data_IF_497306383360
#
_entry.id   IF_497306383360
#
_cell.length_a   1.000
_cell.length_b   1.000
_cell.length_c   1.000
_cell.angle_alpha   90.00
_cell.angle_beta   90.00
_cell.angle_gamma   90.00
#
_symmetry.space_group_name_H-M   'P 1'
#
loop_
_entity.id
_entity.type
_entity.pdbx_description
1 polymer ?
#
# COMPACT_ATOMS: atom_id res chain seq x y z
N UNK A 1 -37.94 -41.02 6.94
CA UNK A 1 -36.99 -41.19 6.13
C UNK A 1 -37.49 -39.26 5.22
N UNK A 2 -39.14 -39.49 4.85
CA UNK A 2 -38.69 -37.87 3.89
C UNK A 2 -38.80 -36.71 4.70
N UNK A 3 -38.65 -37.04 6.18
CA UNK A 3 -38.13 -35.52 6.71
C UNK A 3 -36.63 -35.30 6.98
N UNK A 4 -35.83 -36.29 7.35
CA UNK A 4 -34.42 -36.79 6.70
C UNK A 4 -34.09 -35.90 5.30
N UNK A 5 -34.57 -36.18 4.19
CA UNK A 5 -34.12 -36.03 2.92
C UNK A 5 -34.72 -34.28 2.79
N UNK A 6 -35.58 -33.81 3.26
CA UNK A 6 -36.14 -32.72 2.93
C UNK A 6 -35.17 -31.57 4.15
N UNK A 7 -34.65 -32.40 5.30
CA UNK A 7 -33.10 -31.47 5.69
C UNK A 7 -32.06 -31.46 5.11
N UNK A 8 -31.44 -32.73 4.87
CA UNK A 8 -30.54 -32.81 3.63
C UNK A 8 -30.45 -31.67 2.37
N UNK A 9 -31.87 -31.68 1.90
CA UNK A 9 -31.83 -30.24 0.10
C UNK A 9 -31.88 -29.35 1.28
N UNK A 10 -32.63 -29.07 2.33
CA UNK A 10 -32.34 -27.63 2.64
C UNK A 10 -30.79 -27.06 3.27
N UNK A 11 -30.21 -28.08 3.52
CA UNK A 11 -29.25 -28.20 4.17
C UNK A 11 -27.91 -27.85 2.89
N UNK A 12 -28.29 -28.47 1.90
CA UNK A 12 -27.54 -28.46 0.67
C UNK A 12 -27.86 -26.96 -0.04
N UNK A 13 -29.10 -26.47 -0.25
CA UNK A 13 -29.34 -25.51 -0.68
C UNK A 13 -28.76 -24.03 0.44
N UNK A 14 -28.31 -24.38 0.96
CA UNK A 14 -28.28 -23.36 2.67
C UNK A 14 -26.18 -23.20 2.54
N UNK A 15 -25.63 -24.29 2.23
CA UNK A 15 -24.16 -24.46 1.80
C UNK A 15 -23.96 -24.13 0.35
N UNK A 16 -24.50 -24.16 -0.50
CA UNK A 16 -24.41 -23.48 -2.14
C UNK A 16 -24.85 -22.42 -2.08
N UNK A 17 -25.80 -21.68 -0.97
CA UNK A 17 -26.04 -20.17 -1.42
C UNK A 17 -24.92 -19.69 -0.04
N UNK A 18 -24.01 -20.20 0.63
CA UNK A 18 -22.88 -19.91 1.49
C UNK A 18 -21.33 -19.41 0.51
N UNK A 19 -21.50 -20.73 -0.13
CA UNK A 19 -20.82 -20.65 -1.58
C UNK A 19 -20.70 -19.79 -2.49
N UNK A 20 -21.54 -19.52 -3.07
CA UNK A 20 -21.85 -18.51 -3.73
C UNK A 20 -21.58 -17.16 -3.46
N UNK A 21 -22.89 -16.57 -2.34
CA UNK A 21 -22.16 -15.53 -1.76
C UNK A 21 -20.37 -15.15 -1.00
N UNK A 22 -20.05 -16.66 -0.44
CA UNK A 22 -18.27 -16.08 -0.40
C UNK A 22 -17.61 -15.88 -1.84
N UNK A 23 -18.07 -16.89 -3.03
CA UNK A 23 -17.60 -16.88 -4.27
C UNK A 23 -17.60 -15.30 -5.01
N UNK A 24 -18.96 -14.67 -4.43
CA UNK A 24 -19.09 -13.06 -5.02
C UNK A 24 -18.10 -12.35 -4.42
N UNK A 25 -18.68 -12.38 -3.01
CA UNK A 25 -17.43 -11.43 -2.35
C UNK A 25 -15.76 -12.11 -2.17
N UNK A 26 -15.51 -13.10 -2.52
CA UNK A 26 -13.75 -13.35 -3.14
C UNK A 26 -13.72 -12.31 -4.38
N UNK A 27 -15.15 -12.80 -5.30
CA UNK A 27 -14.12 -12.30 -6.77
C UNK A 27 -14.42 -10.57 -6.46
N UNK A 28 -15.25 -9.81 -6.25
CA UNK A 28 -15.83 -8.35 -5.92
C UNK A 28 -14.49 -7.75 -5.54
N UNK A 29 -14.08 -8.22 -3.89
CA UNK A 29 -12.94 -7.77 -3.45
C UNK A 29 -11.41 -8.01 -4.54
N UNK A 30 -11.16 -8.89 -5.27
CA UNK A 30 -10.24 -8.82 -5.53
C UNK A 30 -9.68 -8.06 -7.15
N UNK A 31 -11.62 -7.57 -7.82
CA UNK A 31 -11.62 -7.04 -8.75
C UNK A 31 -11.42 -5.22 -8.42
N UNK A 32 -11.89 -5.13 -6.83
CA UNK A 32 -12.17 -3.76 -6.32
C UNK A 32 -10.44 -3.31 -5.75
N UNK A 33 -9.54 -4.07 -5.50
CA UNK A 33 -8.63 -4.27 -5.23
C UNK A 33 -7.62 -4.01 -6.11
N UNK A 34 -7.85 -4.69 -7.14
CA UNK A 34 -6.98 -4.81 -8.69
C UNK A 34 -7.15 -3.06 -9.21
N UNK A 35 -8.19 -2.78 -9.14
CA UNK A 35 -8.71 -1.15 -9.42
C UNK A 35 -8.35 -0.12 -9.01
N UNK A 36 -8.36 -0.45 -7.76
CA UNK A 36 -7.85 0.98 -6.84
C UNK A 36 -6.51 0.77 -7.08
N UNK A 37 -5.82 -0.71 -7.24
CA UNK A 37 -4.12 -0.78 -7.44
C UNK A 37 -3.90 0.19 -8.66
N UNK A 38 -4.48 -0.17 -9.56
CA UNK A 38 -3.94 -0.27 -11.20
C UNK A 38 -4.35 1.97 -11.05
N UNK A 39 -5.70 2.39 -10.43
CA UNK A 39 -5.50 3.96 -10.28
C UNK A 39 -4.08 4.41 -9.15
N UNK A 40 -4.14 3.88 -8.39
CA UNK A 40 -3.25 4.22 -7.91
C UNK A 40 -1.88 4.25 -8.15
N UNK A 41 -1.10 2.91 -9.10
CA UNK A 41 -0.27 2.85 -9.72
C UNK A 41 -0.28 4.03 -11.02
N UNK A 42 -1.18 4.50 -11.63
CA UNK A 42 -1.36 5.62 -12.60
C UNK A 42 -0.45 6.88 -11.99
N UNK A 43 -1.50 7.20 -10.53
CA UNK A 43 -0.94 8.29 -9.68
C UNK A 43 0.36 8.42 -9.57
N UNK A 44 1.07 6.73 -8.91
CA UNK A 44 2.75 6.95 -9.08
C UNK A 44 3.27 6.88 -9.81
N UNK A 45 2.85 6.09 -11.25
CA UNK A 45 3.68 6.72 -12.09
C UNK A 45 3.98 7.78 -12.84
N UNK A 46 2.40 8.72 -12.71
CA UNK A 46 2.39 10.22 -13.40
C UNK A 46 3.35 11.23 -12.41
N UNK A 47 3.12 10.90 -11.04
CA UNK A 47 4.26 11.56 -9.94
C UNK A 47 5.60 11.15 -10.07
N UNK A 48 5.86 10.00 -10.38
CA UNK A 48 7.37 9.21 -10.75
C UNK A 48 7.89 10.45 -12.16
N UNK A 49 7.35 10.50 -13.21
CA UNK A 49 7.37 11.17 -14.18
C UNK A 49 7.45 12.45 -14.59
N UNK A 50 7.04 12.79 -13.37
CA UNK A 50 7.00 14.40 -12.70
C UNK A 50 8.61 14.58 -11.90
N UNK A 51 9.11 13.93 -11.40
CA UNK A 51 10.02 13.75 -10.47
C UNK A 51 11.41 13.71 -11.54
N UNK A 52 12.18 14.34 -10.94
CA UNK A 52 13.78 14.12 -11.59
C UNK A 52 14.23 12.97 -11.48
N UNK A 53 14.82 11.95 -12.54
CA UNK A 53 15.56 10.72 -12.40
C UNK A 53 16.61 10.95 -11.64
N UNK A 54 17.16 12.27 -11.77
CA UNK A 54 18.62 12.70 -10.55
C UNK A 54 18.07 12.01 -9.33
N UNK A 55 16.80 12.36 -8.88
CA UNK A 55 16.15 12.18 -7.10
C UNK A 55 16.64 11.04 -7.11
N UNK A 56 15.99 9.73 -8.08
CA UNK A 56 15.58 8.33 -7.81
C UNK A 56 17.34 7.71 -8.32
N UNK A 57 18.32 8.39 -8.41
CA UNK A 57 19.26 7.66 -9.56
C UNK A 57 20.87 7.49 -8.48
N UNK A 58 20.29 8.65 -7.29
CA UNK A 58 21.93 8.51 -6.79
C UNK A 58 21.45 8.12 -4.90
N UNK A 59 22.16 7.11 -5.03
CA UNK A 59 22.29 6.35 -4.07
C UNK A 59 24.01 7.01 -2.97
N UNK A 60 24.54 8.06 -4.21
CA UNK A 60 25.54 8.23 -3.68
C UNK A 60 25.71 10.02 -3.76
N UNK A 61 24.80 10.65 -4.15
CA UNK A 61 24.52 11.98 -3.77
C UNK A 61 24.09 12.73 -2.27
N UNK A 62 24.92 13.30 -1.34
CA UNK A 62 24.82 13.83 -0.11
C UNK A 62 23.24 14.75 -0.33
N UNK A 63 22.09 14.58 0.58
CA UNK A 63 21.26 14.51 0.89
C UNK A 63 21.21 16.09 0.92
N UNK A 64 22.09 17.53 1.28
CA UNK A 64 22.17 18.50 0.63
C UNK A 64 22.12 19.13 -0.54
N UNK A 65 21.57 18.04 -1.40
CA UNK A 65 21.50 19.22 -3.19
C UNK A 65 19.90 19.66 -2.85
N UNK A 66 19.74 20.78 -2.90
CA UNK A 66 19.17 22.18 -2.68
C UNK A 66 17.85 21.35 -3.89
N UNK A 67 16.94 20.44 -2.82
CA UNK A 67 15.72 20.47 -3.97
C UNK A 67 14.93 21.80 -4.03
N UNK A 68 14.22 22.27 -5.39
CA UNK A 68 13.74 22.91 -5.71
C UNK A 68 12.00 22.74 -4.95
N UNK A 69 11.40 23.99 -4.76
CA UNK A 69 10.43 23.72 -3.98
C UNK A 69 9.27 22.63 -4.85
N UNK A 70 9.21 22.59 -5.89
CA UNK A 70 8.27 21.77 -6.39
C UNK A 70 8.45 20.28 -6.56
N UNK A 71 10.06 20.17 -6.63
CA UNK A 71 10.55 18.68 -6.55
C UNK A 71 10.11 18.44 -4.83
N UNK A 72 10.41 19.27 -4.29
CA UNK A 72 9.63 19.12 -2.39
C UNK A 72 8.24 18.77 -2.63
N UNK A 73 7.65 19.38 -3.09
CA UNK A 73 6.61 19.15 -3.10
C UNK A 73 5.99 17.89 -3.46
N UNK A 74 6.69 17.21 -4.47
CA UNK A 74 6.63 16.40 -5.77
C UNK A 74 6.37 14.82 -4.25
N UNK A 75 7.81 14.67 -3.61
CA UNK A 75 8.20 13.49 -2.76
C UNK A 75 7.25 13.60 -1.39
N UNK A 76 6.66 15.09 -1.60
CA UNK A 76 5.51 15.09 -0.31
C UNK A 76 3.84 14.06 -1.05
N UNK A 77 3.96 14.75 -2.09
CA UNK A 77 2.94 14.04 -2.36
C UNK A 77 2.81 12.99 -2.51
N UNK A 78 4.08 12.18 -3.05
CA UNK A 78 4.55 10.49 -3.16
C UNK A 78 4.62 9.91 -1.53
N UNK A 79 4.62 10.58 -0.81
CA UNK A 79 4.79 10.38 0.82
C UNK A 79 3.16 9.88 1.29
N UNK A 80 2.35 11.23 0.88
CA UNK A 80 1.20 11.26 1.28
C UNK A 80 0.72 10.40 0.65
N UNK A 81 0.18 10.24 -0.75
CA UNK A 81 -0.08 8.62 -1.33
C UNK A 81 0.35 8.04 -0.76
N UNK A 82 1.38 7.27 -0.38
CA UNK A 82 2.17 5.86 0.52
C UNK A 82 1.13 5.63 1.81
N UNK A 83 1.28 6.93 2.46
CA UNK A 83 0.26 7.27 3.44
C UNK A 83 -1.19 6.60 3.18
N UNK A 84 -1.63 7.15 2.46
CA UNK A 84 -3.11 6.95 2.48
C UNK A 84 -3.51 5.08 1.53
N UNK A 85 -2.42 5.01 0.79
CA UNK A 85 -2.34 3.58 0.34
C UNK A 85 -2.31 2.46 1.26
N UNK A 86 -1.50 2.61 2.09
CA UNK A 86 -1.73 2.37 4.07
C UNK A 86 -2.46 2.07 4.69
N UNK A 87 -3.20 3.37 5.00
CA UNK A 87 -4.31 3.24 5.31
C UNK A 87 -5.40 2.26 4.39
N UNK A 88 -5.78 2.40 3.28
CA UNK A 88 -6.52 1.21 2.33
C UNK A 88 -5.94 0.10 3.16
N UNK A 89 -4.87 -0.33 3.14
CA UNK A 89 -4.22 -1.50 3.40
C UNK A 89 -4.71 -2.27 4.53
N UNK A 90 -4.59 -1.00 5.64
CA UNK A 90 -4.69 -1.57 7.23
C UNK A 90 -6.65 -1.78 7.58
N UNK A 91 -7.35 -0.92 6.55
CA UNK A 91 -8.85 -0.96 6.73
C UNK A 91 -9.21 -1.93 5.59
N UNK A 92 -8.31 -2.88 5.25
CA UNK A 92 -9.23 -4.33 4.10
C UNK A 92 -9.09 -3.74 2.99
N UNK A 93 -9.68 -2.90 2.45
CA UNK A 93 -9.80 -1.97 0.94
C UNK A 93 -8.37 -2.80 0.08
N UNK A 94 -7.70 -2.88 0.36
CA UNK A 94 -6.22 -3.91 -0.46
C UNK A 94 -6.32 -5.28 0.09
N UNK A 95 -6.38 -6.27 -0.81
CA UNK A 95 -6.46 -7.69 -0.44
C UNK A 95 -4.86 -7.70 0.05
N UNK A 96 -4.38 -7.97 0.81
CA UNK A 96 -3.00 -9.11 1.24
C UNK A 96 -2.38 -9.43 0.21
N UNK A 97 -2.66 -10.33 -0.72
CA UNK A 97 -2.03 -10.62 -1.89
C UNK A 97 -1.61 -9.33 -3.04
N UNK A 98 -2.94 -8.48 -2.44
CA UNK A 98 -1.84 -7.08 -3.80
C UNK A 98 -0.96 -6.32 -3.19
N UNK A 99 -1.38 -6.01 -1.85
CA UNK A 99 -0.14 -5.37 -0.91
C UNK A 99 1.45 -5.92 -1.09
N UNK A 100 1.36 -7.73 -0.57
CA UNK A 100 2.16 -8.16 -1.16
C UNK A 100 3.21 -8.00 -2.36
N UNK A 101 2.58 -7.88 -3.26
CA UNK A 101 3.60 -7.67 -4.21
C UNK A 101 3.86 -6.44 -4.60
N UNK A 102 3.51 -5.36 -4.18
CA UNK A 102 3.76 -3.72 -4.17
C UNK A 102 4.92 -3.26 -2.69
N UNK A 103 4.60 -4.15 -1.68
CA UNK A 103 5.27 -3.71 -0.40
C UNK A 103 6.93 -2.91 -0.71
N UNK A 104 7.74 -4.36 -1.06
CA UNK A 104 9.16 -4.37 -1.33
C UNK A 104 9.53 -3.08 -2.58
N UNK A 105 8.42 -2.59 -3.67
CA UNK A 105 8.67 -1.42 -4.49
C UNK A 105 8.61 -0.07 -3.45
N UNK A 106 7.61 0.00 -2.59
CA UNK A 106 7.38 0.84 -1.60
C UNK A 106 8.48 1.04 -0.67
N UNK A 107 8.50 -0.08 0.49
CA UNK A 107 10.04 -0.14 1.22
C UNK A 107 11.12 0.64 0.61
N UNK A 108 11.06 0.03 -1.07
CA UNK A 108 12.94 0.45 -1.63
C UNK A 108 12.68 2.08 -1.63
N UNK A 109 11.65 2.75 -2.49
CA UNK A 109 11.24 4.13 -2.45
C UNK A 109 11.56 4.79 -1.26
N UNK A 110 10.70 4.60 -0.15
CA UNK A 110 10.89 4.61 1.04
C UNK A 110 12.44 5.37 1.77
N UNK A 111 13.26 3.99 1.52
CA UNK A 111 14.55 4.28 1.62
C UNK A 111 15.64 5.24 0.77
N UNK A 112 15.15 5.45 0.37
CA UNK A 112 15.94 6.31 -0.45
C UNK A 112 16.32 7.91 0.32
N UNK A 113 17.53 8.20 0.48
CA UNK A 113 18.04 9.30 1.10
C UNK A 113 16.70 10.61 1.15
N UNK A 114 16.82 10.56 -0.30
CA UNK A 114 15.65 12.07 -0.46
C UNK A 114 13.67 11.60 0.22
N UNK A 115 13.50 10.80 0.55
CA UNK A 115 12.60 10.30 1.05
C UNK A 115 12.61 10.16 2.80
N UNK A 116 13.84 9.69 3.01
CA UNK A 116 14.14 9.23 4.72
C UNK A 116 14.56 11.35 5.27
N UNK A 117 14.70 11.67 4.47
CA UNK A 117 14.88 13.15 4.75
C UNK A 117 13.73 13.97 5.25
N UNK A 118 12.73 13.78 3.99
CA UNK A 118 10.92 14.72 3.97
C UNK A 118 10.36 13.92 4.81
N UNK A 119 10.45 12.67 5.16
CA UNK A 119 10.00 11.72 5.99
C UNK A 119 10.24 12.23 7.40
N UNK A 120 11.50 12.25 8.11
CA UNK A 120 11.85 13.22 9.01
C UNK A 120 11.36 14.67 9.19
N UNK A 121 11.09 15.27 8.40
CA UNK A 121 10.55 16.57 8.14
C UNK A 121 8.68 16.74 8.60
N UNK A 122 8.24 15.29 8.29
CA UNK A 122 7.00 15.22 7.86
C UNK A 122 6.70 14.37 9.80
N UNK A 123 7.53 13.58 10.05
CA UNK A 123 7.18 13.25 11.73
C UNK A 123 5.82 13.27 12.03
N UNK A 124 5.87 14.94 12.68
CA UNK A 124 4.78 15.26 13.35
C UNK A 124 3.29 15.18 12.26
N UNK A 125 3.64 15.34 11.75
CA UNK A 125 2.34 15.07 10.75
C UNK A 125 1.43 13.62 10.84
N UNK A 126 2.48 12.65 10.82
CA UNK A 126 2.30 10.92 11.27
C UNK A 126 1.68 10.48 12.65
N UNK A 127 1.98 11.53 13.69
CA UNK A 127 1.96 10.94 14.87
C UNK A 127 0.85 10.41 15.14
N UNK A 128 -0.55 11.00 14.71
CA UNK A 128 -1.91 10.88 14.34
C UNK A 128 -2.04 9.19 14.23
N UNK A 129 -1.48 9.07 13.60
CA UNK A 129 -1.44 7.33 12.80
C UNK A 129 0.15 6.44 13.29
N UNK A 130 -0.35 6.01 14.34
CA UNK A 130 0.71 5.41 15.12
C UNK A 130 1.64 3.60 14.23
N UNK A 131 0.16 3.57 13.61
CA UNK A 131 0.34 2.16 12.92
C UNK A 131 1.71 2.52 11.89
N UNK A 132 0.90 3.41 10.85
CA UNK A 132 2.11 4.15 9.74
C UNK A 132 2.81 4.03 10.12
N UNK A 133 3.65 4.93 11.66
CA UNK A 133 4.63 5.45 12.32
C UNK A 133 5.68 4.10 12.53
N UNK A 134 4.81 3.20 13.35
CA UNK A 134 5.51 1.81 13.30
C UNK A 134 5.84 1.06 12.30
N UNK A 135 5.09 0.88 11.07
CA UNK A 135 5.41 0.56 9.68
C UNK A 135 6.72 0.88 9.11
N UNK A 136 6.89 2.36 9.24
CA UNK A 136 8.23 3.16 8.88
C UNK A 136 9.12 3.03 9.55
N UNK A 137 9.52 2.39 10.29
CA UNK A 137 10.55 1.84 11.80
C UNK A 137 10.40 0.71 11.71
N UNK A 138 9.81 -0.04 11.25
CA UNK A 138 9.86 -1.76 11.33
C UNK A 138 10.66 -1.92 9.54
N UNK A 139 10.58 -0.91 8.82
CA UNK A 139 11.41 -0.95 7.31
C UNK A 139 12.32 -0.37 7.52
N UNK A 140 12.60 0.95 8.32
CA UNK A 140 13.94 1.24 8.67
C UNK A 140 14.83 0.39 9.15
N UNK A 141 14.51 -0.62 10.31
CA UNK A 141 15.10 -1.52 10.85
C UNK A 141 15.53 -2.63 9.76
N UNK A 142 14.18 -3.51 9.33
CA UNK A 142 14.49 -4.37 8.56
C UNK A 142 16.43 -4.04 7.23
N UNK A 143 16.05 -3.09 6.83
CA UNK A 143 17.29 -2.18 6.13
C UNK A 143 18.46 -2.19 6.62
N UNK A 144 18.26 -1.75 8.26
CA UNK A 144 19.59 -1.72 8.72
C UNK A 144 20.37 -3.54 9.24
N UNK A 145 19.44 -4.33 8.96
CA UNK A 145 19.60 -5.85 9.65
C UNK A 145 20.36 -6.60 8.69
N UNK A 146 20.03 -6.31 6.98
CA UNK A 146 20.06 -6.58 5.52
C UNK A 146 21.83 -6.05 5.03
N UNK A 147 22.50 -4.92 5.84
CA UNK A 147 23.12 -4.66 5.28
C UNK A 147 24.35 -4.72 6.42
#
# INVERSE_FOLDING_TARGET
MLDHILKFMTLGTIMVGITAIYMALYTNNRRLGADIFLRYSDRISDLRRKLPMAAFLDAGVPAETEMTLDERRTVHEVIYSIFELYELKVHGFIPPAIWRIREPDIERVLLLPVFQQELATLEGRFAKHPRFAAWLEQIRQRALSIG
#
